data_IF_362030295419
#
_entry.id   IF_362030295419
#
_cell.length_a   1.000
_cell.length_b   1.000
_cell.length_c   1.000
_cell.angle_alpha   90.00
_cell.angle_beta   90.00
_cell.angle_gamma   90.00
#
_symmetry.space_group_name_H-M   'P 1'
#
loop_
_entity.id
_entity.type
_entity.pdbx_description
1 polymer ?
#
# COMPACT_ATOMS: atom_id res chain seq x y z
N UNK A 1 -15.24 -17.40 -16.66
CA UNK A 1 -14.30 -15.98 -16.67
C UNK A 1 -13.65 -16.54 -14.78
N UNK A 2 -12.53 -16.33 -15.68
CA UNK A 2 -11.21 -16.86 -14.00
C UNK A 2 -10.98 -15.83 -13.41
N UNK A 3 -10.59 -15.36 -11.95
CA UNK A 3 -10.53 -14.54 -11.39
C UNK A 3 -8.80 -14.05 -11.70
N UNK A 4 -7.78 -15.04 -11.84
CA UNK A 4 -6.50 -14.59 -12.23
C UNK A 4 -6.37 -15.65 -13.68
N UNK A 5 -4.96 -15.19 -14.49
CA UNK A 5 -5.00 -15.48 -15.36
C UNK A 5 -3.48 -15.39 -15.86
N UNK A 6 -2.84 -16.20 -16.98
CA UNK A 6 -1.03 -15.95 -17.23
C UNK A 6 -1.24 -15.17 -18.20
N UNK A 7 -0.02 -13.94 -17.62
CA UNK A 7 0.53 -13.54 -19.05
C UNK A 7 0.79 -14.12 -20.16
N UNK A 8 1.08 -15.44 -19.97
CA UNK A 8 2.06 -16.09 -21.32
C UNK A 8 1.12 -16.86 -22.13
N UNK A 9 -0.43 -17.16 -22.10
CA UNK A 9 -1.39 -17.85 -22.55
C UNK A 9 -2.67 -17.86 -21.81
N UNK A 10 -3.56 -18.88 -22.72
CA UNK A 10 -5.02 -18.52 -21.97
C UNK A 10 -5.74 -19.02 -20.55
N UNK A 11 -4.38 -19.66 -19.78
CA UNK A 11 -4.71 -20.30 -18.97
C UNK A 11 -5.38 -19.75 -17.88
N UNK A 12 -6.12 -20.30 -17.58
CA UNK A 12 -7.34 -19.54 -16.11
C UNK A 12 -7.56 -19.95 -14.96
N UNK A 13 -7.57 -19.20 -14.20
CA UNK A 13 -7.59 -20.07 -12.07
C UNK A 13 -8.67 -19.44 -11.66
N UNK A 14 -9.48 -19.47 -10.00
CA UNK A 14 -10.44 -18.92 -9.42
C UNK A 14 -8.62 -18.09 -8.34
N UNK A 15 -7.43 -19.07 -8.55
CA UNK A 15 -7.02 -18.48 -6.96
C UNK A 15 -5.19 -18.47 -8.11
N UNK A 16 -4.71 -16.84 -7.22
CA UNK A 16 -3.25 -16.14 -8.18
C UNK A 16 -2.13 -18.12 -8.06
N UNK A 17 -2.18 -18.88 -6.73
CA UNK A 17 -1.50 -19.87 -6.74
C UNK A 17 -1.66 -20.74 -7.28
N UNK A 18 -2.40 -21.32 -8.49
CA UNK A 18 -2.86 -22.53 -9.06
C UNK A 18 -2.34 -21.24 -10.63
N UNK A 19 -2.60 -20.82 -10.99
CA UNK A 19 -2.01 -19.70 -12.37
C UNK A 19 -0.36 -19.48 -11.62
N UNK A 20 0.62 -19.46 -10.71
CA UNK A 20 1.60 -19.20 -10.37
C UNK A 20 2.26 -20.73 -10.98
N UNK A 21 1.58 -22.06 -9.94
CA UNK A 21 2.21 -23.07 -10.56
C UNK A 21 2.00 -23.91 -11.75
N UNK A 22 1.04 -22.84 -12.09
CA UNK A 22 1.05 -23.42 -13.93
C UNK A 22 2.42 -22.50 -14.85
N UNK A 23 2.62 -21.45 -14.26
CA UNK A 23 3.93 -20.59 -14.48
C UNK A 23 5.19 -21.45 -14.70
N UNK A 24 5.39 -21.92 -13.50
CA UNK A 24 6.65 -22.83 -13.05
C UNK A 24 6.78 -23.91 -13.81
N UNK A 25 5.30 -24.55 -14.02
CA UNK A 25 5.60 -26.10 -14.57
C UNK A 25 5.26 -25.89 -16.56
N UNK A 26 4.57 -24.79 -16.74
CA UNK A 26 4.61 -24.52 -18.24
C UNK A 26 4.77 -23.83 -19.24
N UNK A 27 5.97 -22.79 -18.11
CA UNK A 27 6.60 -21.79 -19.30
C UNK A 27 7.94 -21.92 -18.03
N UNK A 28 9.11 -21.44 -19.68
CA UNK A 28 10.50 -21.42 -19.16
C UNK A 28 11.37 -20.67 -17.82
N UNK A 29 11.89 -20.75 -17.36
CA UNK A 29 12.18 -19.77 -16.07
C UNK A 29 12.29 -18.59 -16.40
N UNK A 30 12.74 -17.70 -17.80
CA UNK A 30 13.57 -16.86 -18.05
C UNK A 30 12.58 -16.06 -18.58
N UNK A 31 11.07 -16.77 -19.15
CA UNK A 31 9.40 -16.30 -19.59
C UNK A 31 8.57 -15.57 -18.23
N UNK A 32 8.86 -16.35 -17.03
CA UNK A 32 8.22 -16.40 -16.05
C UNK A 32 8.89 -15.30 -14.99
N UNK A 33 10.19 -15.21 -15.50
CA UNK A 33 11.14 -14.13 -14.18
C UNK A 33 10.91 -12.50 -14.35
N UNK A 34 10.00 -12.22 -13.01
CA UNK A 34 9.37 -11.14 -12.78
C UNK A 34 7.62 -10.84 -13.12
N UNK A 35 7.22 -12.14 -14.04
CA UNK A 35 5.74 -11.60 -14.35
C UNK A 35 5.44 -12.55 -12.92
N UNK A 36 3.86 -11.66 -12.88
CA UNK A 36 2.78 -12.14 -11.94
C UNK A 36 1.37 -12.00 -12.59
N UNK A 37 0.68 -13.42 -11.65
CA UNK A 37 -0.74 -13.69 -12.67
C UNK A 37 -1.31 -12.30 -12.55
N UNK A 38 -2.13 -11.98 -13.71
CA UNK A 38 -3.29 -10.93 -14.32
C UNK A 38 -3.99 -11.23 -12.81
N UNK A 39 -4.52 -9.94 -12.47
CA UNK A 39 -5.89 -10.31 -11.69
C UNK A 39 -7.20 -9.41 -12.52
N UNK A 40 -8.08 -10.50 -13.06
CA UNK A 40 -9.18 -10.17 -13.76
C UNK A 40 -10.10 -9.38 -13.03
N UNK A 41 -10.29 -9.13 -11.66
CA UNK A 41 -11.19 -8.95 -10.93
C UNK A 41 -11.38 -7.47 -10.87
N UNK A 42 -10.25 -6.69 -11.06
CA UNK A 42 -11.02 -5.37 -11.37
C UNK A 42 -12.06 -5.26 -12.51
N UNK A 43 -11.07 -5.29 -13.38
CA UNK A 43 -12.05 -5.54 -14.95
C UNK A 43 -13.28 -6.31 -15.02
N UNK A 44 -13.63 -7.30 -14.06
CA UNK A 44 -15.13 -7.72 -14.23
C UNK A 44 -15.64 -7.63 -12.72
N UNK A 45 -15.29 -6.63 -11.81
CA UNK A 45 -15.82 -6.28 -10.54
C UNK A 45 -17.41 -6.54 -10.39
N UNK A 46 -18.33 -5.72 -11.75
CA UNK A 46 -19.36 -5.94 -11.87
C UNK A 46 -20.43 -7.39 -12.19
N UNK A 47 -19.69 -7.70 -13.01
CA UNK A 47 -20.11 -9.42 -13.56
C UNK A 47 -19.99 -10.28 -12.11
N UNK A 48 -18.76 -10.24 -11.18
CA UNK A 48 -18.42 -11.02 -9.85
C UNK A 48 -19.57 -10.60 -8.62
N UNK A 49 -19.87 -8.78 -8.83
CA UNK A 49 -20.61 -8.49 -8.08
C UNK A 49 -21.90 -9.10 -8.14
N UNK A 50 -22.17 -8.98 -9.30
CA UNK A 50 -23.99 -9.37 -9.65
C UNK A 50 -23.98 -11.08 -9.05
N UNK A 51 -22.49 -11.90 -9.76
CA UNK A 51 -22.79 -12.95 -9.21
C UNK A 51 -23.27 -13.76 -8.21
N UNK A 52 -22.70 -13.09 -6.85
CA UNK A 52 -22.34 -12.78 -5.67
C UNK A 52 -23.71 -12.69 -5.02
N UNK A 53 -24.47 -11.57 -5.73
CA UNK A 53 -25.47 -11.19 -5.29
C UNK A 53 -27.40 -12.57 -5.30
N UNK A 54 -26.59 -12.62 -7.05
CA UNK A 54 -27.77 -13.94 -7.74
C UNK A 54 -27.58 -15.28 -6.24
N UNK A 55 -26.22 -15.87 -5.96
CA UNK A 55 -25.62 -16.98 -5.68
C UNK A 55 -25.78 -16.49 -3.85
N UNK A 56 -25.11 -15.58 -3.85
CA UNK A 56 -24.99 -15.61 -2.15
C UNK A 56 -26.25 -14.48 -1.23
N UNK A 57 -27.66 -14.29 -1.73
CA UNK A 57 -28.30 -13.33 -1.06
C UNK A 57 -28.19 -13.23 0.13
N UNK A 58 -27.91 -11.85 0.50
CA UNK A 58 -27.97 -11.47 2.70
C UNK A 58 -26.48 -11.58 3.11
N UNK A 59 -24.97 -12.23 2.44
CA UNK A 59 -24.19 -12.75 2.70
C UNK A 59 -23.52 -11.37 2.43
N UNK A 60 -22.54 -10.23 3.68
CA UNK A 60 -21.47 -9.84 2.94
C UNK A 60 -20.58 -10.26 1.86
N UNK A 61 -20.41 -9.39 1.26
CA UNK A 61 -19.45 -9.52 0.20
C UNK A 61 -17.72 -9.33 0.46
N UNK A 62 -17.04 -10.55 1.24
CA UNK A 62 -15.36 -9.75 1.24
C UNK A 62 -14.92 -10.37 -0.11
N UNK A 63 -15.25 -9.15 -0.94
CA UNK A 63 -14.35 -8.83 -1.90
C UNK A 63 -13.03 -8.53 -1.15
N UNK A 64 -12.61 -8.19 0.07
CA UNK A 64 -11.42 -7.72 0.72
C UNK A 64 -10.36 -8.73 -0.04
N UNK A 65 -10.09 -10.12 -0.34
CA UNK A 65 -9.16 -10.80 -0.46
C UNK A 65 -8.77 -10.35 -2.01
N UNK A 66 -9.45 -9.79 -2.73
CA UNK A 66 -9.86 -9.71 -4.20
C UNK A 66 -9.79 -8.15 -5.12
N UNK A 67 -10.52 -7.56 -3.99
CA UNK A 67 -10.32 -5.80 -3.83
C UNK A 67 -8.95 -5.90 -2.91
N UNK A 68 -7.39 -5.48 -3.45
CA UNK A 68 -6.48 -4.86 -3.26
C UNK A 68 -7.46 -3.36 -2.67
N UNK A 69 -7.77 -3.05 -1.40
CA UNK A 69 -7.90 -1.57 -1.58
C UNK A 69 -6.83 -1.01 -1.87
N UNK A 70 -6.41 -0.15 -2.71
CA UNK A 70 -5.21 1.15 -2.64
C UNK A 70 -4.67 1.42 -1.72
N UNK A 71 -5.26 1.31 -0.94
CA UNK A 71 -4.89 1.68 0.69
C UNK A 71 -4.23 0.05 1.89
N UNK A 72 -4.87 -1.06 1.05
CA UNK A 72 -4.28 -2.10 1.82
C UNK A 72 -2.96 -2.85 1.09
N UNK A 73 -2.79 -2.25 -0.27
CA UNK A 73 -1.47 -2.75 -1.14
C UNK A 73 -0.19 -2.55 -0.26
N UNK A 74 -0.04 -3.64 0.56
CA UNK A 74 1.42 -3.34 1.57
C UNK A 74 2.42 -3.30 0.22
N UNK A 75 3.28 -2.94 0.49
CA UNK A 75 4.86 -2.73 -0.23
C UNK A 75 6.06 -3.58 0.15
N UNK A 76 6.75 -3.93 0.49
CA UNK A 76 8.00 -4.57 1.04
C UNK A 76 8.83 -3.48 0.21
N UNK A 77 9.52 -2.54 1.47
CA UNK A 77 10.84 -1.86 1.39
C UNK A 77 11.90 -2.81 0.78
N UNK A 78 12.62 -2.45 -0.12
CA UNK A 78 13.61 -3.22 -1.11
C UNK A 78 14.92 -2.65 -0.38
N UNK A 79 15.10 -1.77 0.86
CA UNK A 79 16.57 -1.40 1.50
C UNK A 79 16.14 -2.25 2.93
N UNK A 80 15.40 -2.38 3.64
CA UNK A 80 15.36 -3.27 4.67
C UNK A 80 14.15 -4.50 4.85
N UNK A 81 13.47 -4.65 3.61
CA UNK A 81 12.50 -5.99 3.73
C UNK A 81 11.20 -5.74 4.37
N UNK A 82 11.11 -4.53 5.25
CA UNK A 82 9.88 -4.62 6.01
C UNK A 82 8.44 -4.39 5.09
N UNK A 83 7.51 -4.77 5.21
CA UNK A 83 6.45 -5.15 4.66
C UNK A 83 5.51 -3.90 4.87
N UNK A 84 5.36 -2.79 4.47
CA UNK A 84 4.81 -1.50 4.81
C UNK A 84 3.34 -1.13 4.12
N UNK A 85 2.59 -0.75 4.95
CA UNK A 85 1.12 -0.17 3.96
C UNK A 85 1.68 1.39 3.60
N UNK A 86 0.95 1.21 2.72
CA UNK A 86 1.14 2.80 1.50
C UNK A 86 1.04 4.23 2.61
N UNK A 87 -0.24 3.85 3.35
CA UNK A 87 0.01 5.20 4.52
C UNK A 87 1.03 5.34 5.41
N UNK A 88 1.67 4.39 5.86
CA UNK A 88 2.52 4.33 6.70
C UNK A 88 4.38 4.34 5.67
N UNK A 89 4.02 4.61 4.55
CA UNK A 89 5.64 4.49 3.94
C UNK A 89 6.21 5.97 4.54
N UNK A 90 5.49 6.84 4.63
CA UNK A 90 6.41 8.19 4.40
C UNK A 90 6.88 8.08 6.15
N UNK A 91 6.16 7.72 7.50
CA UNK A 91 6.59 7.23 8.47
C UNK A 91 7.71 6.48 8.92
N UNK A 92 8.04 5.20 7.65
CA UNK A 92 9.23 4.39 7.94
C UNK A 92 10.09 4.91 7.16
N UNK A 93 10.14 5.68 5.75
CA UNK A 93 11.46 6.77 4.98
C UNK A 93 12.04 7.85 6.11
N UNK A 94 10.99 8.11 7.15
CA UNK A 94 11.37 9.20 7.72
C UNK A 94 12.19 8.93 9.20
N UNK A 95 11.71 7.86 9.82
CA UNK A 95 11.76 7.29 11.33
C UNK A 95 13.60 6.13 11.04
N UNK A 96 13.10 5.05 9.69
CA UNK A 96 14.24 4.04 9.22
C UNK A 96 15.20 4.37 8.19
N UNK A 97 15.00 5.19 8.02
CA UNK A 97 16.07 6.19 6.50
C UNK A 97 16.41 7.60 6.59
N UNK A 98 15.69 8.30 7.10
CA UNK A 98 16.19 9.10 6.94
C UNK A 98 16.36 10.10 8.56
N UNK A 99 15.68 9.49 9.75
CA UNK A 99 15.69 10.28 10.70
C UNK A 99 15.66 11.56 11.23
N UNK A 100 14.52 11.82 10.11
CA UNK A 100 13.89 13.30 9.95
C UNK A 100 12.60 13.42 10.72
N UNK A 101 12.60 14.42 11.68
CA UNK A 101 11.44 14.80 12.74
C UNK A 101 10.94 15.88 11.49
N UNK A 102 9.18 16.11 11.08
CA UNK A 102 8.56 16.66 10.60
C UNK A 102 7.68 17.32 10.96
N UNK A 103 6.94 16.46 12.12
CA UNK A 103 5.57 17.43 12.96
C UNK A 103 6.45 17.75 14.09
N UNK A 104 6.09 18.74 14.56
CA UNK A 104 6.06 19.53 15.68
C UNK A 104 4.54 20.56 16.04
N UNK A 105 5.35 20.47 17.37
CA UNK A 105 4.14 21.75 18.04
C UNK A 105 4.21 23.02 17.98
N UNK A 106 3.31 23.86 17.55
CA UNK A 106 3.71 25.13 17.67
C UNK A 106 4.21 25.92 18.86
N UNK A 107 4.03 25.07 20.02
CA UNK A 107 3.34 25.66 21.46
C UNK A 107 4.92 25.09 22.04
N UNK A 108 5.28 24.45 22.08
CA UNK A 108 6.27 23.57 23.15
C UNK A 108 7.31 23.32 22.13
N UNK A 109 8.60 22.49 22.45
CA UNK A 109 9.89 21.62 21.51
C UNK A 109 8.92 19.80 21.67
N UNK A 110 7.62 19.78 21.46
CA UNK A 110 7.53 18.19 21.13
C UNK A 110 7.54 18.11 19.40
N UNK A 111 7.46 16.95 18.97
CA UNK A 111 8.09 16.52 18.11
C UNK A 111 7.37 15.32 17.46
N UNK A 112 7.07 14.82 16.43
CA UNK A 112 6.89 13.09 16.23
C UNK A 112 7.49 12.95 14.88
N UNK A 113 7.90 11.59 14.64
CA UNK A 113 7.92 10.89 13.35
C UNK A 113 6.97 10.19 12.52
N UNK A 114 5.53 10.14 13.23
CA UNK A 114 5.04 9.55 13.13
C UNK A 114 3.66 9.65 12.35
N UNK A 115 2.71 10.76 12.62
CA UNK A 115 1.93 10.97 12.37
C UNK A 115 1.44 12.28 13.12
N UNK A 116 0.76 13.35 12.11
CA UNK A 116 0.45 14.38 12.65
C UNK A 116 -0.42 14.24 13.90
N UNK A 117 -1.87 13.41 13.89
CA UNK A 117 -2.62 12.62 14.76
C UNK A 117 -1.80 13.11 16.30
N UNK A 118 -0.53 12.46 16.46
CA UNK A 118 -0.04 12.57 17.84
C UNK A 118 0.65 13.70 17.92
N UNK A 119 0.41 14.90 17.28
CA UNK A 119 1.10 16.40 17.49
C UNK A 119 -0.59 16.93 18.16
N UNK A 120 -1.57 16.41 17.37
CA UNK A 120 -2.95 16.98 17.71
C UNK A 120 -3.26 16.45 19.21
N UNK A 121 -3.30 15.34 19.70
CA UNK A 121 -3.39 14.60 20.68
C UNK A 121 -2.52 15.50 21.52
N UNK A 122 -1.36 15.69 21.93
CA UNK A 122 -0.20 16.24 22.71
C UNK A 122 -0.90 17.49 22.74
N UNK A 123 -1.34 18.49 21.76
CA UNK A 123 -1.99 19.72 21.89
C UNK A 123 -3.51 19.48 22.36
N UNK A 124 -3.99 18.95 22.43
CA UNK A 124 -5.11 18.56 23.70
C UNK A 124 -5.32 18.22 25.02
N UNK A 125 -4.03 17.65 25.00
CA UNK A 125 -4.03 17.33 26.21
C UNK A 125 -3.00 18.07 27.49
N UNK A 126 -1.90 18.72 26.54
CA UNK A 126 -0.78 19.68 27.10
C UNK A 126 -1.16 20.89 26.91
N UNK A 127 -2.10 21.47 25.80
CA UNK A 127 -2.13 23.18 25.54
C UNK A 127 -3.69 23.15 25.32
N UNK A 128 -4.50 22.41 26.05
CA UNK A 128 -6.18 22.67 25.74
C UNK A 128 -6.86 22.98 24.38
N UNK A 129 -6.23 22.61 23.45
CA UNK A 129 -6.69 22.59 21.87
C UNK A 129 -5.84 23.79 21.23
N UNK A 130 -5.02 24.59 21.90
CA UNK A 130 -4.37 25.92 22.02
C UNK A 130 -3.38 26.31 21.11
N UNK A 131 -3.13 25.10 20.59
CA UNK A 131 -1.88 24.75 19.52
C UNK A 131 -2.20 24.76 17.88
N UNK A 132 -0.86 24.43 17.47
CA UNK A 132 -0.90 23.76 15.76
C UNK A 132 -0.32 23.07 15.49
N UNK A 133 -0.34 22.29 14.41
CA UNK A 133 0.67 21.18 14.07
C UNK A 133 1.58 21.86 12.77
N UNK A 134 2.59 21.76 13.03
CA UNK A 134 3.86 22.16 12.30
C UNK A 134 4.30 21.27 11.39
N UNK A 135 4.12 20.85 10.08
CA UNK A 135 4.50 20.12 9.03
C UNK A 135 5.72 20.61 7.87
N UNK A 136 6.88 20.58 8.82
CA UNK A 136 8.43 20.61 7.54
C UNK A 136 8.82 19.63 6.55
N UNK A 137 7.43 19.40 6.19
CA UNK A 137 7.98 18.11 5.00
C UNK A 137 8.68 18.50 3.76
N UNK A 138 8.43 19.79 3.70
CA UNK A 138 8.71 20.53 2.31
C UNK A 138 10.42 20.77 2.72
N UNK A 139 11.09 21.05 3.51
CA UNK A 139 12.22 20.92 3.96
C UNK A 139 13.08 19.98 2.74
N UNK A 140 12.52 18.46 3.76
CA UNK A 140 13.19 17.00 3.22
C UNK A 140 12.39 16.54 1.85
N UNK A 141 11.85 17.22 1.02
CA UNK A 141 11.05 16.78 0.34
C UNK A 141 11.69 15.79 -0.61
N UNK A 142 13.00 15.98 -1.38
CA UNK A 142 13.47 15.83 -2.14
C UNK A 142 14.38 14.74 -1.73
N UNK A 143 15.15 15.19 -0.45
CA UNK A 143 15.44 13.87 -0.06
C UNK A 143 14.78 12.40 0.55
N UNK A 144 13.28 12.70 0.65
CA UNK A 144 12.47 11.78 1.32
C UNK A 144 11.79 11.00 -0.37
N UNK A 145 11.82 11.85 -1.68
CA UNK A 145 11.18 11.36 -2.44
C UNK A 145 12.57 10.57 -2.89
N UNK A 146 13.79 10.87 -3.26
CA UNK A 146 15.08 9.80 -3.39
C UNK A 146 14.87 8.81 -3.04
N UNK A 147 14.85 8.80 -1.49
CA UNK A 147 14.76 7.39 -0.65
C UNK A 147 13.24 6.77 -0.86
N UNK A 148 12.58 7.44 -1.12
CA UNK A 148 11.35 6.69 -1.34
C UNK A 148 11.24 5.92 -2.61
N UNK A 149 11.81 6.25 -3.89
CA UNK A 149 12.28 5.05 -5.16
C UNK A 149 13.05 4.28 -5.02
N UNK A 150 13.91 4.86 -4.21
CA UNK A 150 15.15 3.64 -3.75
C UNK A 150 14.39 2.27 -3.13
N UNK A 151 13.13 2.62 -2.08
CA UNK A 151 12.57 1.79 -0.77
C UNK A 151 11.32 1.13 -1.81
N UNK A 152 10.70 2.21 -3.11
CA UNK A 152 9.30 1.30 -3.34
C UNK A 152 9.40 2.14 -5.15
N UNK A 153 9.34 1.04 -5.91
CA UNK A 153 8.98 1.33 -7.32
C UNK A 153 7.68 2.37 -7.72
N UNK A 154 6.54 2.23 -6.71
CA UNK A 154 5.46 2.59 -7.32
C UNK A 154 4.80 4.28 -6.30
N UNK A 155 5.80 4.27 -6.04
CA UNK A 155 5.60 5.76 -4.74
C UNK A 155 5.93 6.77 -6.01
N UNK A 156 4.74 7.61 -5.63
CA UNK A 156 4.31 9.26 -6.23
C UNK A 156 3.99 10.00 -4.75
N UNK A 157 4.49 10.72 -4.38
CA UNK A 157 4.13 11.77 -3.29
C UNK A 157 3.30 12.60 -3.98
N UNK A 158 1.50 12.30 -3.67
CA UNK A 158 0.73 13.17 -3.85
C UNK A 158 0.34 14.53 -3.03
N UNK A 159 0.72 15.71 -2.99
CA UNK A 159 0.27 17.09 -2.69
C UNK A 159 -0.69 16.73 -2.49
#
# INVERSE_FOLDING_TARGET
MSLHQCPLCDYGAAESRLVRRHMKNGHKKKEIAGLEPVANVVEHRAAFSEMHDRCFPGRPKRLSNITISDEGRRAKCRQCGATISRKRRLSHLLERHLQKIIYRCSLCSFESFHDENAVVAHIQEQHDGNGRVINELHKYRAEAEAMARNCFLDWQLRV
#
